data_IF_864906163383
#
_entry.id   IF_864906163383
#
_cell.length_a   1.000
_cell.length_b   1.000
_cell.length_c   1.000
_cell.angle_alpha   90.00
_cell.angle_beta   90.00
_cell.angle_gamma   90.00
#
_symmetry.space_group_name_H-M   'P 1'
#
loop_
_entity.id
_entity.type
_entity.pdbx_description
1 polymer ?
#
# COMPACT_ATOMS: atom_id res chain seq x y z
N UNK A 1 9.88 -39.17 13.11
CA UNK A 1 8.13 -38.61 13.24
C UNK A 1 7.07 -39.22 12.75
N UNK A 2 6.40 -39.66 13.18
CA UNK A 2 5.38 -40.63 12.43
C UNK A 2 4.82 -40.13 11.83
N UNK A 3 4.64 -40.64 10.51
CA UNK A 3 4.17 -40.76 9.31
C UNK A 3 2.29 -41.06 9.26
N UNK A 4 1.12 -39.69 9.64
CA UNK A 4 -0.20 -40.53 9.75
C UNK A 4 -0.55 -39.63 10.58
N UNK A 5 -0.09 -38.68 11.57
CA UNK A 5 -0.82 -37.84 12.57
C UNK A 5 -0.70 -36.16 12.01
N UNK A 6 -1.98 -35.79 11.79
CA UNK A 6 -2.81 -34.54 11.53
C UNK A 6 -2.61 -33.68 12.74
N UNK A 7 -1.47 -32.99 12.93
CA UNK A 7 -1.48 -31.95 14.35
C UNK A 7 -2.44 -30.80 13.96
N UNK A 8 -3.24 -30.38 15.18
CA UNK A 8 -4.53 -29.55 14.70
C UNK A 8 -3.97 -28.76 16.60
N UNK A 9 -4.18 -27.54 16.72
CA UNK A 9 -4.29 -27.15 17.92
C UNK A 9 -6.18 -26.56 18.99
N UNK A 10 -6.47 -25.29 17.94
CA UNK A 10 -7.76 -25.07 18.50
C UNK A 10 -8.95 -24.96 17.49
N UNK A 11 -8.29 -25.38 16.13
CA UNK A 11 -9.69 -26.07 15.14
C UNK A 11 -9.04 -27.07 14.29
N UNK A 12 -10.16 -28.33 14.50
CA UNK A 12 -10.02 -29.62 14.27
C UNK A 12 -10.73 -29.63 12.29
N UNK A 13 -10.18 -29.36 11.50
CA UNK A 13 -10.68 -29.64 10.03
C UNK A 13 -10.73 -30.72 9.92
N UNK A 14 -12.69 -31.49 9.95
CA UNK A 14 -13.12 -32.56 9.92
C UNK A 14 -13.09 -32.99 8.09
N UNK A 15 -12.53 -33.82 7.62
CA UNK A 15 -12.79 -34.22 6.55
C UNK A 15 -13.82 -34.64 6.40
N UNK A 16 -14.22 -34.19 5.01
CA UNK A 16 -15.94 -33.85 4.33
C UNK A 16 -16.59 -35.26 4.87
N UNK A 17 -17.20 -35.44 5.91
CA UNK A 17 -18.36 -37.02 5.86
C UNK A 17 -19.56 -36.28 6.97
N UNK A 18 -20.27 -36.15 6.22
CA UNK A 18 -21.79 -35.53 6.76
C UNK A 18 -22.42 -34.11 7.22
N UNK A 19 -22.50 -33.28 5.71
CA UNK A 19 -23.60 -32.23 6.38
C UNK A 19 -24.79 -32.75 5.90
N UNK A 20 -25.18 -32.26 7.36
CA UNK A 20 -26.55 -32.50 7.21
C UNK A 20 -26.98 -30.45 8.21
N UNK A 21 -26.32 -30.54 8.53
CA UNK A 21 -26.95 -28.96 10.01
C UNK A 21 -25.82 -27.51 9.42
N UNK A 22 -25.40 -27.69 8.56
CA UNK A 22 -24.20 -26.77 8.11
C UNK A 22 -25.16 -25.38 8.48
N UNK A 23 -25.93 -24.91 7.23
CA UNK A 23 -26.47 -23.53 7.20
C UNK A 23 -26.84 -22.53 8.18
N UNK A 24 -27.14 -23.01 9.38
CA UNK A 24 -27.96 -21.94 10.37
C UNK A 24 -26.55 -21.74 11.30
N UNK A 25 -25.59 -22.81 11.64
CA UNK A 25 -24.60 -22.45 12.19
C UNK A 25 -23.62 -21.65 11.61
N UNK A 26 -22.97 -22.27 10.56
CA UNK A 26 -22.53 -21.02 9.67
C UNK A 26 -22.56 -19.63 9.59
N UNK A 27 -23.63 -19.36 9.79
CA UNK A 27 -24.22 -17.47 9.66
C UNK A 27 -24.33 -16.95 11.04
N UNK A 28 -25.05 -18.07 11.85
CA UNK A 28 -24.80 -17.63 13.19
C UNK A 28 -23.14 -17.45 13.65
N UNK A 29 -22.22 -18.40 12.76
CA UNK A 29 -20.74 -18.09 13.43
C UNK A 29 -20.10 -16.22 12.80
N UNK A 30 -20.72 -16.37 11.51
CA UNK A 30 -20.42 -15.31 10.78
C UNK A 30 -20.65 -13.72 11.39
N UNK A 31 -22.03 -13.70 11.85
CA UNK A 31 -22.35 -12.75 12.56
C UNK A 31 -21.79 -12.29 13.72
N UNK A 32 -21.08 -12.79 14.82
CA UNK A 32 -20.55 -13.31 15.89
C UNK A 32 -19.41 -12.59 15.58
N UNK A 33 -18.58 -13.43 14.72
CA UNK A 33 -17.16 -12.89 14.37
C UNK A 33 -17.15 -11.34 13.38
N UNK A 34 -18.11 -10.68 13.18
CA UNK A 34 -18.45 -9.33 12.98
C UNK A 34 -18.50 -8.65 13.41
N UNK A 35 -18.84 -8.61 14.81
CA UNK A 35 -18.56 -7.88 15.76
C UNK A 35 -17.11 -7.48 16.66
N UNK A 36 -16.67 -8.89 16.29
CA UNK A 36 -15.06 -9.17 16.93
C UNK A 36 -14.71 -8.12 15.98
N UNK A 37 -14.24 -8.24 14.77
CA UNK A 37 -13.81 -7.77 14.25
C UNK A 37 -13.96 -5.85 14.10
N UNK A 38 -15.34 -6.28 13.85
CA UNK A 38 -15.77 -4.23 14.48
C UNK A 38 -15.00 -3.70 16.27
N UNK A 39 -14.88 -4.44 16.92
CA UNK A 39 -14.31 -4.08 18.15
C UNK A 39 -12.88 -4.16 17.65
N UNK A 40 -11.87 -5.08 17.11
CA UNK A 40 -10.83 -4.73 16.90
C UNK A 40 -10.57 -4.11 15.81
N UNK A 41 -10.94 -3.37 14.96
CA UNK A 41 -11.25 -2.13 13.84
C UNK A 41 -11.32 -1.24 14.33
N UNK A 42 -12.54 -1.13 15.84
CA UNK A 42 -11.79 0.03 16.67
C UNK A 42 -11.33 0.18 17.11
N UNK A 43 -10.20 -0.29 18.00
CA UNK A 43 -9.19 -0.54 18.79
C UNK A 43 -8.05 0.45 17.78
N UNK A 44 -8.10 -0.40 16.84
CA UNK A 44 -7.11 -0.41 16.00
C UNK A 44 -7.05 1.16 15.08
N UNK A 45 -8.52 1.63 15.04
CA UNK A 45 -8.67 3.13 13.79
C UNK A 45 -7.72 4.24 14.75
N UNK A 46 -7.12 4.51 15.45
CA UNK A 46 -6.70 5.47 15.75
C UNK A 46 -5.78 5.29 15.05
N UNK A 47 -4.69 4.07 15.26
CA UNK A 47 -3.30 3.53 14.46
C UNK A 47 -3.24 3.95 12.95
N UNK A 48 -4.47 3.69 12.40
CA UNK A 48 -4.36 3.57 11.07
C UNK A 48 -4.69 4.71 10.44
N UNK A 49 -5.54 5.96 11.51
CA UNK A 49 -5.47 7.28 11.09
C UNK A 49 -4.23 7.97 11.18
N UNK A 50 -3.78 7.41 12.31
CA UNK A 50 -2.29 8.35 12.70
C UNK A 50 -1.46 8.10 11.06
N UNK A 51 -1.34 7.33 10.79
CA UNK A 51 -0.66 6.46 9.89
C UNK A 51 -1.24 6.96 8.55
N UNK A 52 -2.23 7.03 8.19
CA UNK A 52 -2.80 7.41 6.55
C UNK A 52 -2.79 8.83 6.13
N UNK A 53 -3.18 9.69 7.93
CA UNK A 53 -2.57 11.19 7.80
C UNK A 53 -1.68 11.87 7.72
N UNK A 54 -0.53 11.01 8.54
CA UNK A 54 1.29 11.30 7.60
C UNK A 54 1.67 10.86 6.87
N UNK A 55 1.27 9.68 6.36
CA UNK A 55 1.24 9.59 4.53
C UNK A 55 0.42 10.52 3.67
N UNK A 56 -0.32 11.26 3.53
CA UNK A 56 -0.82 12.09 3.01
C UNK A 56 -1.05 13.66 3.12
N UNK A 57 -0.11 13.88 4.06
CA UNK A 57 0.16 15.14 4.77
C UNK A 57 1.29 15.86 3.84
N UNK A 58 1.45 16.90 3.57
CA UNK A 58 2.39 17.80 3.01
C UNK A 58 3.49 18.86 3.94
N UNK A 59 3.16 18.51 5.74
CA UNK A 59 3.63 18.75 6.55
C UNK A 59 3.04 18.39 7.46
N UNK A 60 3.76 16.91 8.02
CA UNK A 60 3.91 16.77 9.22
C UNK A 60 4.90 16.86 10.50
N UNK A 61 4.17 17.65 11.37
CA UNK A 61 5.03 17.83 12.96
C UNK A 61 6.31 19.07 12.51
N UNK A 62 6.18 19.56 11.38
CA UNK A 62 7.12 20.73 11.29
C UNK A 62 8.40 20.00 9.97
N UNK A 63 8.15 18.75 9.25
CA UNK A 63 9.01 18.16 8.47
C UNK A 63 7.88 18.93 7.49
N UNK A 64 8.93 19.07 6.07
CA UNK A 64 8.69 19.19 4.79
C UNK A 64 8.18 18.33 3.80
N UNK A 65 7.40 18.00 3.09
CA UNK A 65 7.26 17.15 2.05
C UNK A 65 8.50 16.89 1.67
N UNK A 66 8.48 15.18 1.05
CA UNK A 66 10.10 15.11 0.16
C UNK A 66 9.68 15.40 -1.06
N UNK A 67 11.35 15.69 -1.68
CA UNK A 67 11.38 16.60 -2.17
C UNK A 67 11.54 15.86 -3.69
N UNK A 68 11.62 14.18 -3.76
CA UNK A 68 11.34 13.16 -4.53
C UNK A 68 9.73 13.44 -5.14
N UNK A 69 8.76 13.45 -4.08
CA UNK A 69 7.36 13.32 -4.40
C UNK A 69 6.99 14.57 -5.08
N UNK A 70 7.20 15.91 -4.51
CA UNK A 70 7.02 16.86 -5.40
C UNK A 70 7.44 17.12 -6.87
N UNK A 71 8.96 16.49 -6.89
CA UNK A 71 9.36 16.91 -8.36
C UNK A 71 8.88 15.58 -8.97
N UNK A 72 8.69 14.00 -8.75
CA UNK A 72 8.19 13.07 -9.42
C UNK A 72 6.78 13.49 -9.61
N UNK A 73 5.63 14.38 -9.18
CA UNK A 73 4.37 14.37 -9.04
C UNK A 73 4.18 15.86 -10.23
N UNK A 74 5.64 16.83 -10.29
CA UNK A 74 5.28 17.54 -11.23
C UNK A 74 5.67 17.22 -12.78
N UNK A 75 6.93 16.09 -12.41
CA UNK A 75 6.98 15.64 -13.75
C UNK A 75 5.53 14.98 -14.32
N UNK A 76 4.49 14.07 -13.59
CA UNK A 76 3.60 13.69 -13.99
C UNK A 76 2.51 14.19 -14.77
N UNK A 77 2.82 15.77 -13.63
CA UNK A 77 1.76 16.70 -14.25
C UNK A 77 1.68 17.44 -15.71
N UNK A 78 2.96 17.61 -16.02
CA UNK A 78 3.87 18.29 -16.82
C UNK A 78 4.00 17.21 -18.10
N UNK A 79 3.91 15.66 -18.22
CA UNK A 79 3.68 14.63 -19.14
C UNK A 79 2.09 14.49 -19.50
N UNK A 80 1.06 14.81 -18.68
CA UNK A 80 -0.03 14.95 -18.71
C UNK A 80 -0.35 16.42 -19.84
N UNK A 81 0.33 17.44 -18.96
CA UNK A 81 0.17 18.81 -20.06
C UNK A 81 1.07 18.20 -21.41
N UNK A 82 1.67 17.50 -21.75
CA UNK A 82 2.48 17.68 -23.19
C UNK A 82 1.53 16.97 -23.63
N UNK A 83 1.18 16.28 -23.43
CA UNK A 83 -0.18 15.46 -24.33
C UNK A 83 -1.40 15.95 -24.11
N UNK A 84 -1.67 16.73 -23.64
CA UNK A 84 -3.04 17.59 -23.64
C UNK A 84 -4.23 16.86 -22.61
N UNK A 85 -3.85 16.53 -22.08
CA UNK A 85 -4.74 15.16 -20.98
C UNK A 85 -4.88 16.07 -19.16
N UNK A 86 -6.08 17.07 -19.82
CA UNK A 86 -6.60 17.79 -19.24
C UNK A 86 -7.71 17.50 -17.88
N UNK A 87 -7.60 15.50 -18.19
CA UNK A 87 -8.91 15.07 -17.02
C UNK A 87 -7.88 15.22 -15.50
N UNK A 88 -8.48 15.26 -14.26
CA UNK A 88 -8.11 15.12 -13.28
C UNK A 88 -7.92 13.94 -12.88
N UNK A 89 -8.82 12.75 -13.24
CA UNK A 89 -8.56 11.78 -12.89
C UNK A 89 -7.76 10.68 -13.24
N UNK A 90 -7.09 11.03 -14.35
CA UNK A 90 -6.17 10.41 -15.47
C UNK A 90 -4.72 10.73 -14.52
N UNK A 91 -4.61 12.10 -14.09
CA UNK A 91 -3.03 12.53 -13.04
C UNK A 91 -3.13 12.15 -12.35
N UNK A 92 -4.49 11.88 -11.28
CA UNK A 92 -4.57 11.43 -9.87
C UNK A 92 -4.50 9.82 -9.77
N UNK A 93 -4.84 9.00 -11.03
CA UNK A 93 -5.11 7.57 -11.19
C UNK A 93 -3.02 7.51 -11.66
N UNK A 94 -2.46 8.14 -12.24
CA UNK A 94 -0.89 7.96 -12.48
C UNK A 94 -0.17 8.85 -11.06
N UNK A 95 -0.23 9.40 -10.35
CA UNK A 95 -0.06 9.59 -8.79
C UNK A 95 -0.09 8.52 -7.78
N UNK A 96 -1.63 7.94 -8.06
CA UNK A 96 -1.50 6.55 -7.04
C UNK A 96 -1.00 5.45 -7.53
N UNK A 97 -0.72 5.48 -8.54
CA UNK A 97 -0.22 4.15 -9.33
C UNK A 97 1.24 4.28 -9.25
N UNK A 98 1.97 5.60 -9.32
CA UNK A 98 3.29 5.58 -9.13
C UNK A 98 3.74 5.50 -7.71
N UNK A 99 3.58 6.25 -6.43
CA UNK A 99 3.74 6.13 -5.10
C UNK A 99 2.91 5.32 -4.29
N UNK A 100 1.85 5.47 -4.04
CA UNK A 100 0.78 5.04 -2.78
C UNK A 100 0.72 3.33 -3.30
N UNK A 101 0.24 3.48 -4.73
CA UNK A 101 0.14 1.55 -4.75
C UNK A 101 1.46 0.84 -4.79
N UNK A 102 2.72 1.77 -5.16
CA UNK A 102 3.98 0.53 -5.33
C UNK A 102 4.67 0.61 -3.94
N UNK A 103 4.85 1.81 -3.94
CA UNK A 103 5.74 2.03 -2.46
C UNK A 103 4.91 1.79 -1.07
N UNK A 104 3.99 2.47 -0.96
CA UNK A 104 3.45 2.51 0.72
C UNK A 104 2.43 1.42 1.01
N UNK A 105 1.98 0.50 -0.38
CA UNK A 105 1.24 -0.34 0.04
C UNK A 105 2.51 -1.54 0.27
N UNK A 106 3.49 -1.28 -0.27
CA UNK A 106 4.32 -2.58 -0.07
C UNK A 106 5.26 -2.22 1.15
N UNK A 107 5.23 -1.22 2.23
CA UNK A 107 5.87 -0.76 3.15
C UNK A 107 4.38 -1.20 4.46
N UNK A 108 3.29 -0.98 4.30
CA UNK A 108 2.64 -1.34 5.19
C UNK A 108 2.53 -2.99 5.39
N UNK A 109 2.38 -3.22 3.96
CA UNK A 109 2.47 -5.05 3.83
C UNK A 109 3.80 -5.70 4.84
N UNK A 110 5.02 -4.77 4.06
CA UNK A 110 5.56 -5.56 4.63
C UNK A 110 7.31 -4.33 5.25
N UNK A 111 6.18 -4.53 6.86
CA UNK A 111 6.87 -3.41 7.82
C UNK A 111 8.78 -3.98 8.46
N UNK A 112 8.94 -5.58 8.09
CA UNK A 112 10.08 -6.24 8.00
C UNK A 112 11.18 -5.38 7.51
N UNK A 113 11.00 -4.92 6.77
CA UNK A 113 11.57 -4.03 5.30
C UNK A 113 12.18 -2.86 5.94
N UNK A 114 12.04 -2.37 6.96
CA UNK A 114 11.76 -1.09 7.88
C UNK A 114 12.39 -1.13 9.27
N UNK A 115 12.09 -2.50 9.79
CA UNK A 115 11.90 -2.87 11.21
C UNK A 115 12.31 -4.20 11.55
N UNK A 116 13.02 -4.43 11.91
CA UNK A 116 13.78 -5.60 12.82
C UNK A 116 12.77 -6.36 13.33
N UNK A 117 11.81 -7.07 12.76
CA UNK A 117 10.61 -7.73 13.63
C UNK A 117 10.27 -8.95 12.99
N UNK A 118 9.75 -9.75 13.62
CA UNK A 118 8.92 -11.12 13.22
C UNK A 118 7.60 -10.84 12.79
N UNK A 119 7.36 -10.84 11.43
CA UNK A 119 5.73 -11.16 10.90
C UNK A 119 5.60 -11.88 10.73
N UNK A 120 4.71 -12.65 11.67
CA UNK A 120 3.49 -13.72 11.73
C UNK A 120 2.27 -13.55 10.45
N UNK A 121 1.93 -14.81 10.62
CA UNK A 121 0.45 -14.79 9.33
C UNK A 121 -0.25 -14.07 9.68
N UNK A 122 -0.79 -14.15 11.24
CA UNK A 122 -1.91 -13.28 11.67
C UNK A 122 -1.55 -11.57 11.25
N UNK A 123 -0.17 -11.27 12.04
CA UNK A 123 -0.07 -9.69 11.17
C UNK A 123 -0.22 -9.92 10.22
N UNK A 124 0.06 -10.63 9.19
CA UNK A 124 0.06 -10.43 7.40
C UNK A 124 -1.06 -10.38 7.43
N UNK A 125 -1.92 -10.82 7.80
CA UNK A 125 -3.31 -11.13 7.37
C UNK A 125 -3.73 -9.05 7.16
N UNK A 126 -3.88 -8.94 8.90
CA UNK A 126 -4.57 -7.98 9.46
C UNK A 126 -3.88 -7.07 8.55
N UNK A 127 -2.91 -6.81 8.34
CA UNK A 127 -1.83 -5.99 7.46
C UNK A 127 -2.33 -5.69 6.20
N UNK A 128 -2.66 -6.46 5.60
CA UNK A 128 -3.13 -6.91 4.29
C UNK A 128 -4.46 -6.07 4.09
N UNK A 129 -5.70 -6.19 5.68
CA UNK A 129 -6.84 -5.65 5.28
C UNK A 129 -6.04 -4.25 5.42
N UNK A 130 -5.80 -3.23 6.10
CA UNK A 130 -5.39 -1.93 6.30
C UNK A 130 -4.45 -1.41 4.72
N UNK A 131 -4.08 -2.67 4.17
CA UNK A 131 -2.93 -2.00 2.84
C UNK A 131 -4.65 -2.17 1.66
N UNK A 132 -5.03 -3.16 2.06
CA UNK A 132 -6.49 -2.61 0.86
C UNK A 132 -7.16 -1.92 1.37
N UNK A 133 -7.60 -1.17 2.43
CA UNK A 133 -8.48 0.00 3.10
C UNK A 133 -7.76 1.39 1.88
N UNK A 134 -5.90 1.19 2.58
CA UNK A 134 -5.23 2.29 1.74
C UNK A 134 -5.85 2.51 0.32
N UNK A 135 -5.55 1.36 -0.58
CA UNK A 135 -5.44 1.28 -1.73
C UNK A 135 -6.70 2.11 -2.86
N UNK A 136 -7.99 1.33 -1.65
CA UNK A 136 -9.04 1.85 -1.75
C UNK A 136 -9.56 2.99 -1.44
N UNK A 137 -8.68 4.08 -0.95
CA UNK A 137 -8.30 5.54 -0.55
C UNK A 137 -8.01 5.90 -1.68
N UNK A 138 -7.01 5.37 -2.24
CA UNK A 138 -6.48 6.15 -3.58
C UNK A 138 -7.38 6.12 -4.88
N UNK A 139 -8.75 5.25 -4.97
CA UNK A 139 -9.34 5.14 -6.08
C UNK A 139 -9.94 5.98 -6.21
N UNK A 140 -10.36 6.71 -7.76
CA UNK A 140 -11.34 7.47 -8.15
C UNK A 140 -12.85 6.76 -8.26
N UNK A 141 -12.60 5.81 -7.90
CA UNK A 141 -14.00 5.09 -8.48
C UNK A 141 -15.04 5.01 -7.07
N UNK A 142 -16.46 5.07 -7.63
CA UNK A 142 -17.17 5.07 -6.45
C UNK A 142 -17.11 3.75 -5.61
N UNK A 143 -17.27 3.76 -4.04
CA UNK A 143 -17.27 2.41 -3.60
C UNK A 143 -18.95 1.86 -3.38
N UNK A 144 -18.92 1.24 -4.52
CA UNK A 144 -20.10 0.33 -4.57
C UNK A 144 -19.79 -0.78 -3.35
N UNK A 145 -21.36 -0.62 -2.29
CA UNK A 145 -21.16 -2.10 -1.22
C UNK A 145 -22.43 -2.77 -1.40
N UNK A 146 -22.54 -3.86 -1.36
CA UNK A 146 -23.72 -5.01 -1.62
C UNK A 146 -23.52 -6.15 -1.07
N UNK A 147 -24.46 -7.07 -0.76
CA UNK A 147 -24.96 -7.81 -0.19
C UNK A 147 -23.33 -9.45 -0.10
N UNK A 148 -22.76 -9.13 -1.25
CA UNK A 148 -21.57 -9.71 -1.76
C UNK A 148 -20.17 -9.29 -1.23
N UNK A 149 -20.39 -8.23 -0.80
CA UNK A 149 -19.00 -7.30 -0.94
C UNK A 149 -17.98 -8.12 0.19
N UNK A 150 -16.87 -8.35 0.13
CA UNK A 150 -16.24 -9.11 1.35
C UNK A 150 -15.54 -8.04 2.40
N UNK A 151 -15.86 -8.74 3.31
CA UNK A 151 -15.98 -8.06 4.72
C UNK A 151 -14.66 -7.31 5.19
N UNK A 152 -13.31 -7.43 4.59
CA UNK A 152 -12.69 -6.18 4.45
C UNK A 152 -13.06 -4.75 4.27
N UNK A 153 -13.68 -5.12 3.41
CA UNK A 153 -14.70 -3.67 2.19
C UNK A 153 -15.37 -3.17 3.21
N UNK A 154 -16.44 -3.83 3.84
CA UNK A 154 -17.79 -3.38 4.42
C UNK A 154 -16.81 -2.85 6.25
N UNK A 155 -15.87 -3.44 6.09
CA UNK A 155 -15.15 -3.03 7.86
C UNK A 155 -14.42 -1.32 7.43
N UNK A 156 -14.07 -1.00 6.57
CA UNK A 156 -13.86 0.61 6.30
C UNK A 156 -14.94 1.19 5.70
N UNK A 157 -15.68 0.79 5.04
CA UNK A 157 -16.74 1.28 4.40
C UNK A 157 -16.73 3.23 4.29
N UNK A 158 -16.94 3.09 5.93
CA UNK A 158 -17.97 4.29 6.65
C UNK A 158 -16.69 5.61 6.59
N UNK A 159 -15.11 5.10 6.28
CA UNK A 159 -14.32 5.82 6.32
C UNK A 159 -13.38 5.83 5.21
N UNK A 160 -13.79 5.36 3.85
CA UNK A 160 -13.33 5.07 2.76
C UNK A 160 -13.49 6.97 2.49
N UNK A 161 -14.87 7.49 2.17
CA UNK A 161 -14.99 9.00 1.47
C UNK A 161 -14.11 9.89 1.93
N UNK A 162 -13.64 9.78 3.55
CA UNK A 162 -12.87 10.82 4.39
C UNK A 162 -11.44 10.36 3.68
N UNK A 163 -11.04 9.33 3.87
CA UNK A 163 -9.47 9.28 3.86
C UNK A 163 -9.18 9.49 1.74
N UNK A 164 -10.24 9.45 0.87
CA UNK A 164 -10.61 9.71 -0.12
C UNK A 164 -10.29 11.15 -0.38
N UNK A 165 -10.90 12.30 0.21
CA UNK A 165 -10.99 13.73 0.59
C UNK A 165 -9.61 14.25 0.85
N UNK A 166 -8.78 13.30 1.81
CA UNK A 166 -7.08 13.39 2.34
C UNK A 166 -6.25 13.40 0.88
N UNK A 167 -6.74 12.30 0.30
CA UNK A 167 -5.87 11.87 -0.52
C UNK A 167 -5.94 12.60 -2.03
N UNK A 168 -6.55 13.63 -2.05
CA UNK A 168 -7.82 14.26 -3.11
C UNK A 168 -7.10 15.57 -2.53
N UNK A 169 -6.67 15.87 -1.31
CA UNK A 169 -6.35 17.28 -0.72
C UNK A 169 -4.50 17.29 -0.80
N UNK A 170 -4.15 15.92 -0.64
CA UNK A 170 -2.61 16.06 -0.41
C UNK A 170 -1.78 16.02 -2.06
N UNK A 171 -2.63 15.37 -3.25
CA UNK A 171 -2.20 15.77 -4.72
C UNK A 171 -2.68 17.50 -4.45
N UNK A 172 -3.58 17.80 -4.14
CA UNK A 172 -3.88 19.13 -5.02
C UNK A 172 -2.84 20.01 -4.15
N UNK A 173 -2.73 20.24 -2.98
CA UNK A 173 -1.50 20.83 -2.12
C UNK A 173 0.06 20.78 -2.62
N UNK A 174 0.25 19.64 -2.92
CA UNK A 174 1.62 19.41 -3.42
C UNK A 174 1.51 20.04 -4.82
N UNK A 175 0.60 20.28 -5.73
CA UNK A 175 0.74 20.79 -6.76
C UNK A 175 0.65 22.38 -6.97
N UNK A 176 0.07 23.10 -5.45
CA UNK A 176 0.24 24.52 -5.39
C UNK A 176 1.91 24.94 -4.86
N UNK A 177 2.37 23.81 -4.32
CA UNK A 177 3.74 24.12 -4.05
C UNK A 177 4.98 24.62 -4.68
N UNK A 178 5.70 25.42 -4.75
CA UNK A 178 6.47 25.86 -5.36
C UNK A 178 7.57 24.50 -6.33
N UNK A 179 7.47 24.67 -7.35
CA UNK A 179 8.21 23.72 -8.57
C UNK A 179 9.62 23.78 -7.84
N UNK A 180 10.37 22.62 -7.58
CA UNK A 180 11.79 22.23 -7.46
C UNK A 180 12.57 22.10 -8.51
N UNK A 181 13.85 22.85 -8.45
CA UNK A 181 14.62 23.28 -9.63
C UNK A 181 15.32 22.38 -9.97
N UNK A 182 15.59 22.10 -11.01
CA UNK A 182 16.82 21.37 -11.01
C UNK A 182 18.26 21.49 -10.75
N UNK A 183 18.37 22.68 -10.69
CA UNK A 183 19.78 22.68 -9.45
C UNK A 183 19.86 21.71 -8.39
N UNK A 184 18.94 22.03 -7.33
CA UNK A 184 18.10 22.22 -6.35
C UNK A 184 18.24 20.18 -6.01
N UNK A 185 17.56 19.90 -7.26
CA UNK A 185 17.21 18.14 -7.17
C UNK A 185 18.24 17.62 -7.69
N UNK A 186 19.46 17.87 -8.46
CA UNK A 186 20.31 17.42 -8.57
C UNK A 186 21.50 17.55 -7.81
N UNK A 187 21.53 18.58 -6.47
CA UNK A 187 22.24 18.78 -5.51
C UNK A 187 21.64 17.73 -4.31
N UNK A 188 20.62 17.51 -4.44
CA UNK A 188 19.39 16.42 -3.48
C UNK A 188 20.58 15.09 -3.75
N UNK A 189 20.22 14.71 -5.09
CA UNK A 189 20.88 13.20 -5.53
C UNK A 189 22.11 13.43 -5.57
N UNK A 190 22.85 14.39 -5.99
CA UNK A 190 24.26 14.01 -5.66
C UNK A 190 24.52 13.88 -4.17
N UNK A 191 23.67 14.17 -3.32
CA UNK A 191 24.02 14.39 -1.73
C UNK A 191 23.51 12.61 -1.47
N UNK A 192 22.25 12.17 -1.64
CA UNK A 192 22.21 11.06 -1.78
C UNK A 192 22.92 9.68 -2.74
N UNK A 193 23.69 10.38 -3.56
CA UNK A 193 24.51 9.15 -4.11
C UNK A 193 25.75 9.23 -3.32
N UNK A 194 26.16 10.29 -2.53
CA UNK A 194 27.66 9.87 -2.14
C UNK A 194 27.09 10.20 -0.60
N UNK A 195 26.49 10.07 0.17
CA UNK A 195 26.08 9.27 1.76
C UNK A 195 25.92 7.60 1.42
N UNK A 196 25.42 6.74 0.16
CA UNK A 196 24.96 5.63 0.17
C UNK A 196 26.16 4.52 -1.08
N UNK A 197 27.09 5.60 -1.20
CA UNK A 197 28.27 5.17 -2.29
C UNK A 197 28.92 3.58 -1.75
N UNK A 198 29.08 3.41 -0.54
CA UNK A 198 29.56 2.32 -0.10
C UNK A 198 29.14 1.36 0.11
N UNK A 199 27.46 1.23 0.44
CA UNK A 199 26.61 0.44 0.60
C UNK A 199 26.39 -0.74 -0.11
N UNK A 200 26.21 -0.82 -1.03
CA UNK A 200 26.34 -1.86 -2.38
C UNK A 200 27.24 -2.58 -3.30
N UNK A 201 27.11 -3.32 -3.67
CA UNK A 201 28.43 -4.00 -4.44
C UNK A 201 28.33 -3.72 -5.76
N UNK A 202 29.01 -2.55 -6.25
CA UNK A 202 28.29 -2.13 -7.71
C UNK A 202 28.94 -3.58 -8.80
N UNK A 203 30.03 -4.54 -8.52
CA UNK A 203 30.38 -5.32 -9.19
C UNK A 203 29.80 -6.48 -9.66
N UNK A 204 29.29 -7.36 -8.15
CA UNK A 204 27.80 -8.05 -7.90
C UNK A 204 26.71 -7.54 -9.37
N UNK A 205 26.11 -6.68 -8.97
CA UNK A 205 24.85 -5.55 -9.81
C UNK A 205 25.36 -5.76 -11.15
N UNK A 206 26.48 -5.29 -11.32
CA UNK A 206 26.75 -5.95 -13.29
C UNK A 206 26.81 -6.73 -13.57
N UNK A 207 27.57 -7.66 -12.96
CA UNK A 207 27.68 -9.21 -13.07
C UNK A 207 26.11 -10.08 -13.53
N UNK A 208 25.49 -9.32 -12.82
CA UNK A 208 24.04 -10.59 -12.96
C UNK A 208 23.42 -9.38 -14.27
N UNK A 209 23.31 -7.92 -14.26
CA UNK A 209 22.80 -7.23 -15.37
C UNK A 209 23.62 -8.12 -16.41
N UNK A 210 24.79 -8.54 -16.83
CA UNK A 210 25.91 -8.63 -17.86
C UNK A 210 25.41 -9.74 -18.32
N UNK A 211 24.83 -11.01 -17.41
CA UNK A 211 23.92 -12.01 -18.05
C UNK A 211 23.04 -11.91 -18.56
N UNK A 212 21.76 -10.70 -18.80
CA UNK A 212 20.81 -10.19 -19.87
C UNK A 212 21.48 -9.74 -21.00
N UNK A 213 22.43 -8.88 -20.89
CA UNK A 213 23.14 -8.19 -22.20
C UNK A 213 23.68 -9.73 -22.84
N UNK A 214 23.96 -10.76 -22.65
CA UNK A 214 24.67 -11.99 -23.16
C UNK A 214 23.43 -12.48 -23.70
N UNK A 215 22.06 -13.01 -22.94
CA UNK A 215 21.21 -13.14 -23.25
C UNK A 215 20.33 -12.82 -24.08
N UNK A 216 20.70 -11.53 -24.71
CA UNK A 216 19.80 -10.80 -25.24
C UNK A 216 20.71 -10.20 -26.54
N UNK A 217 21.61 -10.65 -27.17
CA UNK A 217 22.83 -9.83 -27.70
C UNK A 217 22.26 -9.48 -28.94
N UNK A 218 21.05 -10.34 -29.40
CA UNK A 218 20.68 -9.72 -30.89
C UNK A 218 19.71 -9.01 -31.00
N UNK A 219 18.88 -9.04 -29.43
CA UNK A 219 18.19 -7.39 -29.72
C UNK A 219 18.25 -6.17 -29.40
N UNK A 220 19.39 -6.09 -28.67
CA UNK A 220 20.38 -5.11 -27.71
C UNK A 220 21.23 -4.55 -29.05
#
# INVERSE_FOLDING_TARGET
>A
LESGVKMWHLVKNHEHGDQKEGDRGSKMVSEIYLTRLLATKGTLQKFVDDLFETIFSTAHRGSALPLAIKYMFDFLDEQADKHNIHDPHVRHTWKSNCLPLRFWVNMIKNPQFVFDIHKNSITDACLSVVAQTFMDSCSTSEHRLGKDSPSNKLLYAKDIPSYKNWVERYYSDIAKMPAISDQDMNAYLAEQSRMHMNEFNTMSALSEIYSYVGKYSEEV
#
